data_IF_754839263205
#
_entry.id   IF_754839263205
#
_cell.length_a   1.000
_cell.length_b   1.000
_cell.length_c   1.000
_cell.angle_alpha   90.00
_cell.angle_beta   90.00
_cell.angle_gamma   90.00
#
_symmetry.space_group_name_H-M   'P 1'
#
loop_
_entity.id
_entity.type
_entity.pdbx_description
1 polymer ?
#
# COMPACT_ATOMS: atom_id res chain seq x y z
N UNK A 1 28.13 24.83 51.31
CA UNK A 1 28.70 23.11 50.99
C UNK A 1 26.63 23.26 50.47
N UNK A 2 26.54 22.94 49.21
CA UNK A 2 25.60 22.28 48.69
C UNK A 2 25.58 20.85 48.22
N UNK A 3 24.71 20.06 48.86
CA UNK A 3 25.14 18.72 48.80
C UNK A 3 24.35 18.40 47.40
N UNK A 4 25.20 17.69 46.54
CA UNK A 4 24.78 17.54 44.93
C UNK A 4 24.24 15.87 45.43
N UNK A 5 22.97 15.89 45.29
CA UNK A 5 22.53 15.08 45.05
C UNK A 5 22.99 14.60 43.59
N UNK A 6 23.59 13.12 43.64
CA UNK A 6 23.71 12.83 41.99
C UNK A 6 22.75 11.91 41.67
N UNK A 7 21.96 12.09 41.06
CA UNK A 7 20.60 11.39 40.43
C UNK A 7 21.08 10.62 39.98
N UNK A 8 20.40 9.24 40.86
CA UNK A 8 20.71 8.20 40.53
C UNK A 8 20.55 7.27 39.24
N UNK A 9 21.49 7.39 38.05
CA UNK A 9 21.66 6.21 36.89
C UNK A 9 20.11 5.63 37.05
N UNK A 10 19.63 6.26 35.72
CA UNK A 10 18.64 5.79 35.05
C UNK A 10 19.02 4.38 34.57
N UNK A 11 18.40 3.29 34.80
CA UNK A 11 19.07 2.28 34.34
C UNK A 11 18.80 2.08 32.63
N UNK A 12 20.09 1.68 31.95
CA UNK A 12 19.93 1.95 30.35
C UNK A 12 19.14 1.49 29.34
N UNK A 13 18.12 2.53 28.93
CA UNK A 13 17.02 1.94 28.54
C UNK A 13 17.49 0.67 27.41
N UNK A 14 16.89 -0.28 27.46
CA UNK A 14 16.57 -1.16 26.45
C UNK A 14 16.54 -0.74 24.52
N UNK A 15 17.63 -0.91 24.25
CA UNK A 15 17.73 -0.55 22.67
C UNK A 15 17.21 -1.44 21.66
N UNK A 16 16.52 -2.41 22.11
CA UNK A 16 15.91 -4.04 21.24
C UNK A 16 14.33 -3.40 21.01
N UNK A 17 13.99 -3.55 19.95
CA UNK A 17 12.88 -3.24 19.58
C UNK A 17 12.46 -4.67 18.59
N UNK A 18 11.12 -4.57 18.05
CA UNK A 18 10.93 -5.32 17.24
C UNK A 18 10.66 -4.93 15.96
N UNK A 19 11.26 -4.76 14.72
CA UNK A 19 11.64 -3.80 13.75
C UNK A 19 11.01 -4.69 12.54
N UNK A 20 10.33 -3.81 11.09
CA UNK A 20 10.13 -4.07 9.78
C UNK A 20 9.57 -3.01 9.18
N UNK A 21 10.00 -2.71 8.07
CA UNK A 21 10.15 -2.03 6.98
C UNK A 21 8.36 -2.45 6.81
N UNK A 22 7.36 -1.55 5.89
CA UNK A 22 6.80 -1.84 5.36
C UNK A 22 5.88 -0.58 4.29
N UNK A 23 5.25 -0.73 3.87
CA UNK A 23 4.20 -0.01 2.58
C UNK A 23 3.02 0.19 3.42
N UNK A 24 2.66 1.83 3.75
CA UNK A 24 1.38 1.70 4.77
C UNK A 24 0.54 1.54 3.40
N UNK A 25 -0.89 0.75 3.76
CA UNK A 25 -1.70 0.61 2.83
C UNK A 25 -3.41 0.80 2.95
N UNK A 26 -3.88 1.48 2.12
CA UNK A 26 -5.10 1.70 2.14
C UNK A 26 -5.84 1.22 0.93
N UNK A 27 -7.27 0.70 1.14
CA UNK A 27 -7.97 0.53 0.36
C UNK A 27 -9.53 0.42 0.86
N UNK A 28 -10.55 0.78 0.49
CA UNK A 28 -11.79 0.58 0.11
C UNK A 28 -12.16 -0.39 1.56
N UNK A 29 -11.89 -0.96 2.62
CA UNK A 29 -12.12 -1.63 3.42
C UNK A 29 -13.26 -2.33 4.37
N UNK A 30 -13.19 -3.43 4.05
CA UNK A 30 -15.07 -3.39 4.54
C UNK A 30 -15.32 -2.96 6.32
N UNK A 31 -16.52 -2.14 6.17
CA UNK A 31 -16.58 -1.36 7.35
C UNK A 31 -16.82 -2.34 8.13
N UNK A 32 -17.23 -3.40 8.27
CA UNK A 32 -17.16 -4.37 9.44
C UNK A 32 -16.78 -5.82 9.37
N UNK A 33 -15.77 -6.06 10.03
CA UNK A 33 -15.05 -7.52 10.02
C UNK A 33 -15.46 -8.30 11.04
N UNK A 34 -16.10 -9.30 11.12
CA UNK A 34 -16.70 -10.26 11.96
C UNK A 34 -16.06 -10.45 13.20
N UNK A 35 -14.74 -9.91 13.83
CA UNK A 35 -13.70 -10.01 15.16
C UNK A 35 -12.93 -9.11 15.17
N UNK A 36 -12.98 -8.98 16.50
CA UNK A 36 -11.94 -8.07 17.06
C UNK A 36 -10.27 -8.72 17.26
N UNK A 37 -10.49 -9.61 16.59
CA UNK A 37 -9.22 -10.49 16.46
C UNK A 37 -8.12 -9.56 15.13
N UNK A 38 -9.30 -9.24 14.23
CA UNK A 38 -8.90 -8.20 13.23
C UNK A 38 -8.22 -7.10 13.41
N UNK A 39 -6.56 -6.52 12.20
CA UNK A 39 -6.18 -5.90 12.45
C UNK A 39 -7.06 -4.55 11.81
N UNK A 40 -6.83 -3.68 12.75
CA UNK A 40 -7.46 -2.17 12.16
C UNK A 40 -6.91 -1.92 11.12
N UNK A 41 -7.76 -0.96 10.49
CA UNK A 41 -7.01 -0.64 8.76
C UNK A 41 -5.56 0.56 9.20
N UNK A 42 -5.44 1.26 10.14
CA UNK A 42 -4.23 1.75 10.08
C UNK A 42 -3.10 0.75 10.43
N UNK A 43 -3.48 -0.46 10.94
CA UNK A 43 -2.74 -1.27 11.33
C UNK A 43 -2.03 -2.28 10.16
N UNK A 44 -2.80 -2.01 8.87
CA UNK A 44 -2.27 -2.85 7.81
C UNK A 44 -1.25 -2.29 6.84
N UNK A 45 -0.28 -2.65 6.46
CA UNK A 45 0.90 -2.82 5.70
C UNK A 45 1.10 -3.77 5.02
N UNK A 46 1.90 -3.34 3.94
CA UNK A 46 3.02 -4.53 3.30
C UNK A 46 3.75 -4.70 3.87
N UNK A 47 3.83 -5.42 4.24
CA UNK A 47 5.60 -6.01 4.66
C UNK A 47 7.18 -6.47 3.93
N UNK A 48 7.87 -5.10 3.65
CA UNK A 48 9.06 -5.75 2.65
C UNK A 48 10.05 -6.35 3.06
N UNK A 49 10.53 -5.94 4.82
CA UNK A 49 11.82 -6.69 5.56
C UNK A 49 11.44 -6.46 6.65
N UNK A 50 11.71 -7.89 7.43
CA UNK A 50 11.33 -8.28 8.84
C UNK A 50 12.70 -8.34 9.54
N UNK A 51 13.06 -7.30 10.54
CA UNK A 51 14.19 -7.93 11.53
C UNK A 51 14.44 -8.80 12.39
N UNK A 52 12.89 -9.00 13.20
CA UNK A 52 13.17 -9.39 14.63
C UNK A 52 13.38 -8.31 15.49
N UNK A 53 14.28 -8.85 16.76
CA UNK A 53 14.30 -8.18 17.60
C UNK A 53 15.89 -7.76 17.37
N UNK A 54 16.31 -6.46 17.35
CA UNK A 54 17.50 -5.57 16.72
C UNK A 54 17.19 -4.52 17.83
N UNK A 55 18.79 -3.89 17.36
CA UNK A 55 19.03 -2.63 18.21
C UNK A 55 18.50 -1.55 17.12
N UNK A 56 17.72 -0.71 17.89
CA UNK A 56 17.31 0.43 17.04
C UNK A 56 17.94 1.81 17.03
N UNK A 57 18.85 2.03 17.75
CA UNK A 57 20.55 2.53 17.58
C UNK A 57 21.00 2.36 16.31
N UNK A 58 21.55 0.83 15.90
CA UNK A 58 22.57 0.77 15.28
C UNK A 58 21.51 0.58 13.81
N UNK A 59 20.05 0.48 13.65
CA UNK A 59 19.48 0.46 12.36
C UNK A 59 19.36 1.88 12.04
N UNK A 60 18.89 2.41 12.91
CA UNK A 60 18.77 4.09 12.74
C UNK A 60 19.98 4.57 12.21
N UNK A 61 20.92 4.12 12.31
CA UNK A 61 22.33 5.19 11.90
C UNK A 61 22.23 4.73 10.25
N UNK A 62 21.96 3.50 10.03
CA UNK A 62 22.17 3.03 8.71
C UNK A 62 20.81 3.04 8.08
N UNK A 63 19.80 3.42 8.19
CA UNK A 63 18.38 3.73 7.45
C UNK A 63 19.06 5.44 6.79
N UNK A 64 19.64 6.01 6.94
CA UNK A 64 20.18 7.54 6.31
C UNK A 64 20.47 7.37 5.44
N UNK A 65 21.48 6.05 4.87
CA UNK A 65 22.22 5.48 3.56
C UNK A 65 21.33 4.56 2.93
N UNK A 66 19.62 4.08 3.13
CA UNK A 66 19.14 3.21 2.59
C UNK A 66 18.63 3.34 1.57
N UNK A 67 19.12 2.77 0.25
CA UNK A 67 18.45 3.07 -1.02
C UNK A 67 16.80 3.31 -0.72
N UNK A 68 16.89 4.84 -2.07
CA UNK A 68 15.50 5.28 -1.49
C UNK A 68 14.16 4.81 -2.81
N UNK A 69 13.15 4.45 -2.42
CA UNK A 69 12.15 4.25 -3.87
C UNK A 69 12.51 4.93 -4.72
N UNK A 70 12.85 4.30 -6.02
CA UNK A 70 12.78 4.94 -6.88
C UNK A 70 11.43 5.62 -7.85
N UNK A 71 10.62 5.52 -7.33
CA UNK A 71 9.30 5.95 -7.13
C UNK A 71 9.06 6.92 -6.34
N UNK A 72 8.43 7.67 -7.04
CA UNK A 72 7.81 9.42 -5.89
C UNK A 72 6.49 9.60 -5.54
N UNK A 73 5.03 8.70 -6.81
CA UNK A 73 4.30 7.98 -6.63
C UNK A 73 3.99 6.86 -5.81
N UNK A 74 3.44 6.51 -4.88
CA UNK A 74 2.61 5.44 -4.08
C UNK A 74 2.09 4.37 -5.36
N UNK A 75 2.54 3.17 -5.10
CA UNK A 75 2.64 2.32 -6.58
C UNK A 75 0.94 1.77 -6.17
N UNK A 76 0.30 1.69 -6.91
CA UNK A 76 -0.92 0.66 -7.10
C UNK A 76 -1.18 -1.25 -7.24
N UNK A 77 -2.34 -1.39 -6.56
CA UNK A 77 -2.28 -2.93 -6.94
C UNK A 77 -3.67 -3.60 -7.08
N UNK A 78 -4.12 -4.66 -6.93
CA UNK A 78 -5.43 -4.95 -6.56
C UNK A 78 -5.06 -6.30 -5.81
N UNK A 79 -5.77 -6.16 -4.51
CA UNK A 79 -5.92 -7.83 -3.52
C UNK A 79 -6.37 -8.35 -4.23
N UNK A 80 -6.26 -9.75 -4.73
CA UNK A 80 -6.58 -10.51 -5.83
C UNK A 80 -7.10 -11.73 -5.44
N UNK A 81 -6.62 -12.17 -4.28
CA UNK A 81 -6.75 -13.57 -4.08
C UNK A 81 -6.93 -13.22 -1.65
N UNK A 82 -7.42 -14.38 -1.08
CA UNK A 82 -7.40 -14.70 0.30
C UNK A 82 -6.41 -15.64 0.26
N UNK A 83 -5.11 -15.33 0.97
CA UNK A 83 -4.14 -16.46 1.15
C UNK A 83 -4.14 -17.37 2.66
N UNK A 84 -4.31 -18.25 2.85
CA UNK A 84 -3.76 -18.87 4.07
C UNK A 84 -2.34 -19.48 3.83
N UNK A 85 -1.69 -18.77 4.43
CA UNK A 85 -0.06 -18.92 4.17
C UNK A 85 0.30 -20.30 5.60
N UNK A 86 0.32 -21.68 5.04
CA UNK A 86 0.46 -22.51 5.42
C UNK A 86 1.63 -22.88 6.96
N UNK A 87 2.78 -21.87 6.33
CA UNK A 87 4.09 -22.16 7.17
C UNK A 87 4.07 -21.13 7.98
N UNK A 88 3.50 -20.21 8.80
CA UNK A 88 3.43 -19.49 9.41
C UNK A 88 2.41 -19.47 10.50
N UNK A 89 0.97 -19.52 9.39
CA UNK A 89 -0.04 -19.49 10.59
C UNK A 89 -0.98 -20.26 10.01
N UNK A 90 -1.60 -21.01 9.93
CA UNK A 90 -2.93 -21.66 9.77
C UNK A 90 -4.57 -21.06 9.95
N UNK A 91 -4.11 -20.15 11.01
CA UNK A 91 -5.31 -18.83 11.23
C UNK A 91 -4.99 -17.62 10.95
N UNK A 92 -3.95 -17.35 10.18
CA UNK A 92 -3.43 -16.02 10.01
C UNK A 92 -4.04 -15.89 8.11
N UNK A 93 -4.62 -14.44 8.27
CA UNK A 93 -5.42 -14.09 7.30
C UNK A 93 -4.70 -13.30 6.88
N UNK A 94 -4.42 -13.01 4.74
CA UNK A 94 -3.40 -12.18 4.05
C UNK A 94 -4.47 -12.54 3.29
N UNK A 95 -4.38 -11.05 2.44
CA UNK A 95 -4.44 -10.85 0.93
C UNK A 95 -3.31 -10.99 0.54
N UNK A 96 -2.86 -11.69 -0.90
CA UNK A 96 -2.39 -11.57 -1.76
C UNK A 96 -2.38 -10.02 -2.73
N UNK A 97 -0.97 -9.80 -2.69
CA UNK A 97 -1.46 -8.28 -3.35
C UNK A 97 -0.08 -8.58 -5.10
N UNK A 98 -1.39 -8.02 -5.65
CA UNK A 98 -1.05 -8.42 -7.24
C UNK A 98 -0.80 -6.93 -7.82
N UNK A 99 0.73 -5.94 -8.36
CA UNK A 99 1.00 -4.91 -8.87
C UNK A 99 -0.26 -4.90 -9.74
N UNK A 100 -0.81 -3.47 -9.71
CA UNK A 100 -1.70 -2.86 -11.42
C UNK A 100 -1.09 -1.74 -12.24
N UNK A 101 -0.58 -3.02 -13.02
CA UNK A 101 0.84 -2.02 -13.88
C UNK A 101 2.33 -2.84 -13.68
N UNK A 102 3.01 -2.11 -13.46
CA UNK A 102 4.39 -2.11 -13.09
C UNK A 102 4.80 -2.62 -11.73
N UNK A 103 5.53 -3.38 -11.47
CA UNK A 103 5.79 -3.83 -9.76
C UNK A 103 6.92 -3.21 -9.51
N UNK A 104 7.03 -1.86 -8.75
CA UNK A 104 8.04 -1.42 -8.44
C UNK A 104 8.58 -1.89 -7.06
N UNK A 105 8.05 -2.23 -6.35
CA UNK A 105 7.46 -2.65 -4.95
C UNK A 105 8.86 -3.93 -5.19
N UNK A 106 8.51 -5.15 -5.91
CA UNK A 106 9.46 -6.06 -6.03
C UNK A 106 10.92 -5.83 -6.18
N UNK A 107 11.50 -5.38 -6.87
CA UNK A 107 12.36 -4.45 -7.26
C UNK A 107 13.00 -3.90 -6.21
N UNK A 108 12.28 -2.49 -5.69
CA UNK A 108 12.60 -2.26 -4.16
C UNK A 108 13.15 -2.85 -3.19
N UNK A 109 12.00 -4.00 -2.78
CA UNK A 109 12.37 -4.89 -1.66
C UNK A 109 13.49 -6.00 -1.81
N UNK A 110 13.84 -6.09 -3.00
CA UNK A 110 15.05 -6.69 -3.49
C UNK A 110 16.46 -6.18 -2.99
N UNK A 111 16.08 -4.72 -3.33
CA UNK A 111 17.27 -3.98 -3.16
C UNK A 111 17.69 -3.38 -1.75
N UNK A 112 16.19 -3.50 -0.70
CA UNK A 112 16.52 -3.17 0.54
C UNK A 112 16.90 -4.90 1.01
N UNK A 113 16.79 -5.39 0.83
CA UNK A 113 16.82 -6.78 1.65
C UNK A 113 18.74 -6.95 1.31
N UNK A 114 19.03 -6.61 -0.30
CA UNK A 114 20.64 -6.61 -0.41
C UNK A 114 21.34 -5.89 0.49
N UNK A 115 20.62 -4.46 0.59
CA UNK A 115 21.30 -3.77 1.25
C UNK A 115 21.36 -4.31 2.58
N UNK A 116 20.49 -4.71 3.53
CA UNK A 116 20.11 -5.03 5.18
C UNK A 116 21.76 -6.09 5.24
N UNK A 117 21.51 -6.85 4.01
CA UNK A 117 22.05 -8.43 3.94
C UNK A 117 23.33 -7.97 3.75
N UNK A 118 23.94 -7.30 3.24
CA UNK A 118 25.71 -6.60 3.07
C UNK A 118 26.24 -5.89 4.82
N UNK A 119 24.80 -5.01 4.96
CA UNK A 119 25.35 -4.88 7.04
C UNK A 119 25.22 -5.93 7.65
N UNK A 120 25.40 -7.14 7.72
CA UNK A 120 24.95 -8.17 8.68
C UNK A 120 23.43 -8.65 9.54
N UNK A 121 22.53 -7.76 8.59
CA UNK A 121 21.35 -8.17 8.91
C UNK A 121 20.81 -9.76 8.64
N UNK A 122 20.12 -10.75 9.16
CA UNK A 122 19.94 -12.27 8.56
C UNK A 122 18.31 -12.11 8.96
N UNK A 123 17.96 -12.51 7.43
CA UNK A 123 16.58 -12.69 7.20
C UNK A 123 16.29 -14.30 7.15
N UNK A 124 14.99 -14.57 7.09
CA UNK A 124 14.77 -16.18 6.82
C UNK A 124 14.72 -16.40 5.28
N UNK A 125 15.58 -16.88 4.61
CA UNK A 125 15.47 -17.45 3.16
C UNK A 125 14.09 -17.89 2.70
N UNK A 126 13.09 -17.45 3.22
CA UNK A 126 11.70 -17.59 3.00
C UNK A 126 11.53 -16.80 1.66
N UNK A 127 11.24 -17.11 0.75
CA UNK A 127 10.40 -16.68 -0.83
C UNK A 127 9.97 -15.38 -0.26
N UNK A 128 9.69 -14.29 -0.60
CA UNK A 128 9.11 -12.93 -0.88
C UNK A 128 7.88 -13.30 -1.15
N UNK A 129 6.43 -12.98 -0.98
CA UNK A 129 5.22 -13.08 -1.46
C UNK A 129 4.22 -12.11 -1.06
N UNK A 130 4.10 -10.86 -1.42
CA UNK A 130 3.61 -10.21 -1.81
C UNK A 130 2.12 -9.99 -0.83
N UNK A 131 1.88 -9.58 0.24
CA UNK A 131 0.51 -9.91 1.24
C UNK A 131 0.11 -8.87 2.25
N UNK A 132 -1.09 -8.76 2.57
CA UNK A 132 -1.39 -7.84 3.49
C UNK A 132 -2.13 -8.60 4.57
N UNK A 133 -1.33 -8.72 5.70
CA UNK A 133 -2.22 -9.42 6.85
C UNK A 133 -3.39 -8.39 7.08
N UNK A 134 -4.83 -9.38 7.71
CA UNK A 134 -5.97 -8.50 8.11
C UNK A 134 -6.38 -8.96 9.13
N UNK A 135 -5.54 -10.72 10.30
CA UNK A 135 -6.18 -10.88 11.17
C UNK A 135 -5.67 -12.18 11.50
N UNK A 136 -5.96 -12.87 12.50
CA UNK A 136 -5.92 -13.92 13.23
C UNK A 136 -7.23 -14.68 13.62
N UNK A 137 -7.93 -15.31 12.80
CA UNK A 137 -8.92 -15.98 13.36
C UNK A 137 -9.90 -16.91 12.27
N UNK A 138 -10.36 -17.64 12.86
CA UNK A 138 -10.80 -19.04 11.99
C UNK A 138 -12.53 -18.37 11.37
N UNK A 139 -13.08 -17.49 12.06
CA UNK A 139 -14.19 -16.72 11.88
C UNK A 139 -13.96 -15.75 10.53
N UNK A 140 -13.19 -15.08 10.68
CA UNK A 140 -12.49 -14.22 9.54
C UNK A 140 -12.26 -14.82 8.45
N UNK A 141 -11.40 -16.17 8.22
CA UNK A 141 -11.01 -16.57 7.73
C UNK A 141 -11.90 -18.01 7.01
N UNK A 142 -13.44 -17.92 6.93
CA UNK A 142 -14.10 -18.56 6.72
C UNK A 142 -15.12 -17.28 5.51
N UNK A 143 -15.04 -15.85 6.74
CA UNK A 143 -15.52 -14.88 6.28
C UNK A 143 -15.08 -14.71 4.46
N UNK A 144 -13.80 -14.42 5.21
CA UNK A 144 -13.06 -14.28 3.72
C UNK A 144 -12.88 -15.03 2.57
N UNK A 145 -12.82 -16.20 3.10
CA UNK A 145 -13.28 -17.51 1.51
C UNK A 145 -14.40 -17.19 0.92
N UNK A 146 -15.09 -16.92 1.73
CA UNK A 146 -16.47 -16.73 1.39
C UNK A 146 -16.68 -15.57 -0.02
N UNK A 147 -16.71 -14.60 0.81
CA UNK A 147 -16.97 -13.22 0.59
C UNK A 147 -15.80 -12.26 0.24
N UNK A 148 -14.47 -12.81 -0.14
CA UNK A 148 -13.34 -12.37 -0.35
C UNK A 148 -14.21 -12.07 -2.23
N UNK A 149 -13.44 -10.22 -2.47
CA UNK A 149 -13.75 -9.70 -3.51
C UNK A 149 -12.26 -9.18 -4.34
N UNK A 150 -11.95 -9.39 -5.36
CA UNK A 150 -10.91 -8.47 -5.94
C UNK A 150 -10.87 -6.82 -5.52
N UNK A 151 -10.18 -6.18 -4.74
CA UNK A 151 -10.20 -5.14 -4.12
C UNK A 151 -9.13 -4.17 -4.14
N UNK A 152 -8.97 -3.08 -4.55
CA UNK A 152 -8.07 -2.22 -5.14
C UNK A 152 -6.73 -1.53 -3.59
N UNK A 153 -5.67 -1.16 -3.99
CA UNK A 153 -5.08 -1.31 -2.90
C UNK A 153 -4.24 -0.08 -3.44
N UNK A 154 -3.74 1.10 -2.59
CA UNK A 154 -2.81 1.73 -2.56
C UNK A 154 -1.80 1.82 -1.94
N UNK A 155 -0.59 2.65 -2.37
CA UNK A 155 0.57 1.88 -1.17
C UNK A 155 1.08 4.06 -0.78
N UNK A 156 1.10 4.33 0.39
CA UNK A 156 1.95 5.22 0.23
C UNK A 156 3.29 5.51 0.81
N UNK A 157 3.23 5.63 2.53
CA UNK A 157 4.28 6.35 3.07
C UNK A 157 5.19 4.76 3.42
N UNK A 158 6.43 4.97 3.28
CA UNK A 158 7.25 3.66 3.47
C UNK A 158 7.47 3.99 5.35
N UNK A 159 7.68 3.28 5.79
CA UNK A 159 7.70 3.56 7.74
C UNK A 159 8.92 2.43 8.23
N UNK A 160 9.24 2.54 8.90
CA UNK A 160 9.73 1.75 9.90
C UNK A 160 9.06 1.36 11.34
N UNK A 161 8.51 0.22 11.23
CA UNK A 161 7.35 0.29 12.30
C UNK A 161 8.35 -0.67 13.10
N UNK A 162 7.54 -0.14 14.24
CA UNK A 162 7.79 -0.96 15.87
C UNK A 162 6.69 -1.92 15.50
N UNK A 163 7.04 -3.32 15.98
CA UNK A 163 5.82 -4.27 16.35
C UNK A 163 5.77 -4.28 17.56
N UNK A 164 4.77 -4.21 18.13
CA UNK A 164 4.30 -3.76 19.45
C UNK A 164 3.38 -5.52 19.73
N UNK A 165 3.22 -5.23 21.49
CA UNK A 165 2.03 -6.80 21.47
C UNK A 165 0.76 -6.49 21.30
N UNK A 166 -0.45 -7.37 21.09
CA UNK A 166 -1.40 -7.51 20.29
C UNK A 166 -1.55 -7.32 18.46
N UNK A 167 -0.28 -7.26 18.04
CA UNK A 167 -0.30 -7.22 16.66
C UNK A 167 -0.62 -5.54 15.75
N UNK A 168 -0.09 -4.47 16.84
CA UNK A 168 0.11 -3.31 16.66
C UNK A 168 1.25 -2.88 16.02
N UNK A 169 0.94 -1.96 15.39
CA UNK A 169 2.40 -1.57 14.44
C UNK A 169 2.31 -0.06 14.84
N UNK A 170 3.66 0.63 14.83
CA UNK A 170 3.41 1.92 15.29
C UNK A 170 4.87 2.41 14.74
N UNK A 171 4.88 3.78 13.51
CA UNK A 171 5.82 3.87 12.77
C UNK A 171 6.82 4.63 13.67
N UNK A 172 7.94 4.43 13.68
CA UNK A 172 9.01 5.49 14.22
C UNK A 172 10.28 5.95 13.07
N UNK A 173 9.52 5.50 12.10
CA UNK A 173 10.25 6.51 11.00
C UNK A 173 9.68 6.32 9.68
N UNK A 174 9.58 7.58 8.95
CA UNK A 174 8.87 7.65 7.75
C UNK A 174 9.54 8.21 6.40
N UNK A 175 9.50 7.77 5.66
CA UNK A 175 9.60 8.40 4.14
C UNK A 175 8.26 9.02 3.08
N UNK A 176 7.75 9.57 3.41
CA UNK A 176 6.52 9.93 2.31
C UNK A 176 6.94 9.62 0.94
N UNK A 177 5.62 8.92 0.67
CA UNK A 177 5.54 8.99 -0.84
C UNK A 177 4.12 9.96 -0.90
N UNK A 178 4.20 10.48 -2.72
CA UNK A 178 2.61 11.46 -2.77
C UNK A 178 1.77 10.05 -2.95
N UNK A 179 0.47 10.12 -2.94
CA UNK A 179 -0.69 9.36 -2.82
C UNK A 179 -0.91 9.30 -4.86
N UNK A 180 -1.21 7.93 -5.11
CA UNK A 180 -1.68 8.14 -6.89
C UNK A 180 -2.79 9.16 -7.01
N UNK A 181 -3.69 9.30 -6.17
CA UNK A 181 -4.49 10.20 -6.47
C UNK A 181 -5.23 10.42 -5.28
N UNK A 182 -5.66 11.94 -5.09
CA UNK A 182 -6.20 12.42 -3.87
C UNK A 182 -8.17 12.43 -4.92
N UNK A 183 -9.46 12.00 -3.90
CA UNK A 183 -10.35 12.87 -4.34
C UNK A 183 -10.90 13.93 -3.74
N UNK A 184 -11.25 15.18 -4.53
CA UNK A 184 -11.98 16.38 -4.03
C UNK A 184 -13.25 15.81 -4.04
N UNK A 185 -13.71 17.43 -3.51
CA UNK A 185 -15.30 17.57 -3.49
C UNK A 185 -16.42 17.24 -4.69
N UNK A 186 -17.15 16.79 -4.84
CA UNK A 186 -17.68 16.55 -5.58
C UNK A 186 -17.34 15.52 -6.80
N UNK A 187 -16.77 14.56 -6.46
CA UNK A 187 -16.28 13.12 -7.85
C UNK A 187 -15.13 13.53 -8.13
N UNK A 188 -14.63 14.30 -8.37
CA UNK A 188 -13.22 15.20 -8.48
C UNK A 188 -11.72 14.17 -8.40
N UNK A 189 -11.24 13.56 -9.07
CA UNK A 189 -9.72 13.22 -8.40
C UNK A 189 -8.52 14.31 -8.88
N UNK A 190 -7.60 14.42 -8.26
CA UNK A 190 -6.27 14.20 -8.41
C UNK A 190 -5.60 13.31 -8.46
N UNK A 191 -5.01 13.41 -9.96
CA UNK A 191 -3.83 12.15 -10.09
C UNK A 191 -2.49 12.52 -10.16
N UNK A 192 -1.73 11.92 -9.29
CA UNK A 192 -0.17 11.90 -9.50
C UNK A 192 0.11 10.83 -10.77
N UNK A 193 1.28 10.70 -10.86
CA UNK A 193 1.83 9.91 -12.11
C UNK A 193 3.69 10.69 -12.26
N UNK A 194 4.39 9.76 -13.13
CA UNK A 194 5.46 9.95 -13.67
C UNK A 194 5.29 9.69 -15.25
N UNK A 195 4.31 8.96 -15.58
CA UNK A 195 4.12 9.26 -16.87
C UNK A 195 2.47 9.04 -17.38
N UNK A 196 1.91 9.35 -18.55
CA UNK A 196 0.75 9.42 -18.84
C UNK A 196 0.68 7.87 -18.59
N UNK A 197 0.88 6.59 -18.51
CA UNK A 197 0.71 5.30 -17.97
C UNK A 197 0.40 5.26 -16.53
N UNK A 198 1.05 6.08 -15.96
CA UNK A 198 1.07 5.37 -14.56
C UNK A 198 -0.73 6.84 -14.14
N UNK A 199 -0.39 7.87 -14.41
CA UNK A 199 -1.39 8.86 -14.52
C UNK A 199 -3.33 7.86 -14.67
N UNK A 200 -3.02 7.70 -16.25
CA UNK A 200 -4.24 6.26 -16.35
C UNK A 200 -4.79 5.34 -15.61
N UNK A 201 -2.79 4.30 -15.27
CA UNK A 201 -3.66 3.12 -14.39
C UNK A 201 -4.07 3.69 -12.92
N UNK A 202 -3.87 4.78 -12.05
CA UNK A 202 -3.97 5.31 -11.13
C UNK A 202 -5.35 6.24 -11.02
N UNK A 203 -5.91 6.41 -12.06
CA UNK A 203 -7.42 7.20 -13.07
C UNK A 203 -8.41 5.69 -12.69
N UNK A 204 -7.52 4.37 -13.03
CA UNK A 204 -8.68 3.02 -13.15
C UNK A 204 -8.72 2.69 -11.46
N UNK A 205 -7.69 2.93 -10.72
CA UNK A 205 -7.91 2.47 -9.31
C UNK A 205 -8.63 3.16 -8.31
N UNK A 206 -8.56 4.91 -8.90
CA UNK A 206 -9.49 6.10 -8.02
C UNK A 206 -11.35 5.31 -8.29
N UNK A 207 -11.34 5.37 -9.47
CA UNK A 207 -12.73 4.73 -9.60
C UNK A 207 -12.82 3.53 -9.10
N UNK A 208 -12.62 2.10 -9.14
CA UNK A 208 -12.36 1.26 -8.29
C UNK A 208 -12.74 1.25 -7.03
N UNK A 209 -11.35 2.40 -6.20
CA UNK A 209 -11.65 2.40 -4.83
C UNK A 209 -12.77 3.37 -4.23
N UNK A 210 -13.60 3.78 -5.33
CA UNK A 210 -15.13 4.61 -4.88
C UNK A 210 -15.75 3.18 -4.79
N UNK A 211 -15.97 2.30 -6.19
CA UNK A 211 -16.77 1.39 -6.60
C UNK A 211 -15.68 0.41 -6.54
N UNK A 212 -15.73 -0.51 -5.59
CA UNK A 212 -14.83 -1.99 -6.03
C UNK A 212 -15.09 -2.98 -7.04
N UNK A 213 -16.83 -2.75 -7.17
CA UNK A 213 -16.92 -4.18 -7.98
C UNK A 213 -16.32 -3.60 -9.52
N UNK A 214 -16.25 -2.30 -9.70
CA UNK A 214 -14.91 -1.83 -11.45
C UNK A 214 -13.52 -2.78 -11.29
N UNK A 215 -13.21 -3.49 -10.24
CA UNK A 215 -11.57 -3.98 -10.85
C UNK A 215 -11.87 -5.13 -11.61
N UNK A 216 -12.94 -6.14 -12.00
CA UNK A 216 -12.83 -7.44 -12.99
C UNK A 216 -13.05 -6.53 -14.66
N UNK A 217 -13.54 -5.19 -14.51
CA UNK A 217 -13.54 -4.84 -15.97
C UNK A 217 -12.35 -3.36 -16.05
N UNK A 218 -10.97 -3.54 -15.22
CA UNK A 218 -9.81 -2.85 -15.48
C UNK A 218 -8.90 -3.48 -16.60
N UNK A 219 -8.07 -3.13 -16.79
CA UNK A 219 -6.93 -3.14 -17.60
C UNK A 219 -5.42 -2.79 -17.43
N UNK A 220 -4.71 -3.34 -16.68
CA UNK A 220 -3.36 -2.62 -16.43
C UNK A 220 -2.46 -3.10 -17.75
N UNK A 221 -3.03 -3.47 -18.59
CA UNK A 221 -1.85 -3.92 -19.90
C UNK A 221 -2.16 -3.03 -20.66
N UNK A 222 -3.15 -1.90 -20.48
CA UNK A 222 -3.26 -1.32 -21.98
C UNK A 222 -2.26 -0.40 -21.52
N UNK A 223 -1.53 0.62 -22.91
CA UNK A 223 -1.03 1.34 -22.67
C UNK A 223 -1.43 2.44 -23.34
N UNK A 224 -1.32 3.84 -22.92
CA UNK A 224 -1.61 4.85 -23.64
C UNK A 224 -0.34 5.69 -23.91
N UNK A 225 -0.31 6.54 -25.01
CA UNK A 225 0.41 7.80 -25.48
C UNK A 225 0.20 8.89 -24.69
N UNK A 226 -1.00 8.86 -24.89
CA UNK A 226 -1.77 10.24 -24.20
C UNK A 226 -3.00 10.33 -23.40
N UNK A 227 -3.43 11.15 -22.55
CA UNK A 227 -4.61 10.61 -21.73
C UNK A 227 -6.11 11.09 -22.31
N UNK A 228 -5.84 11.49 -23.54
CA UNK A 228 -6.98 11.43 -24.73
C UNK A 228 -7.36 10.46 -24.64
N UNK A 229 -6.53 9.44 -25.14
CA UNK A 229 -6.70 8.24 -25.57
C UNK A 229 -7.00 7.34 -24.41
N UNK A 230 -6.61 7.66 -22.88
CA UNK A 230 -6.99 6.69 -21.69
C UNK A 230 -8.56 7.03 -21.62
N UNK A 231 -8.75 8.48 -21.95
CA UNK A 231 -9.91 8.83 -21.62
C UNK A 231 -10.96 8.11 -22.63
N UNK A 232 -10.58 7.97 -23.58
CA UNK A 232 -11.33 7.54 -24.11
C UNK A 232 -11.47 5.66 -23.99
N UNK A 233 -9.97 4.84 -23.18
CA UNK A 233 -10.55 3.63 -23.14
C UNK A 233 -11.46 3.61 -21.50
N UNK A 234 -11.13 4.66 -20.54
CA UNK A 234 -11.31 4.70 -19.17
C UNK A 234 -12.94 4.75 -19.51
N UNK A 235 -13.89 5.50 -20.83
CA UNK A 235 -15.13 5.34 -20.38
C UNK A 235 -15.61 3.87 -21.49
N UNK A 236 -15.20 3.95 -22.37
CA UNK A 236 -15.39 2.31 -22.60
C UNK A 236 -15.45 0.98 -21.39
N UNK A 237 -14.21 1.08 -20.13
CA UNK A 237 -14.61 0.50 -19.16
C UNK A 237 -15.57 0.78 -18.64
N UNK A 238 -15.97 1.90 -18.13
CA UNK A 238 -17.57 2.20 -17.75
C UNK A 238 -18.15 2.00 -17.89
N UNK A 239 -18.75 1.97 -19.64
CA UNK A 239 -20.06 1.47 -20.46
C UNK A 239 -19.84 -0.04 -20.11
N UNK A 240 -19.04 -1.00 -20.54
CA UNK A 240 -18.92 -2.57 -20.09
C UNK A 240 -19.43 -2.71 -18.67
N UNK A 241 -18.40 -2.10 -17.74
CA UNK A 241 -19.06 -2.38 -16.17
C UNK A 241 -20.87 -1.49 -16.46
N UNK A 242 -21.18 -0.98 -16.45
CA UNK A 242 -22.74 -0.28 -16.95
C UNK A 242 -23.38 -1.25 -17.25
N UNK A 243 -23.21 -1.75 -18.25
CA UNK A 243 -23.85 -2.98 -18.83
C UNK A 243 -24.18 -4.28 -18.49
N UNK A 244 -23.05 -4.43 -17.79
CA UNK A 244 -22.79 -5.96 -16.81
C UNK A 244 -23.44 -5.46 -15.21
N UNK A 245 -23.15 -4.47 -14.51
CA UNK A 245 -23.83 -4.52 -13.26
C UNK A 245 -24.06 -2.78 -12.53
N UNK A 246 -24.94 -2.39 -13.82
CA UNK A 246 -25.10 -0.90 -13.62
C UNK A 246 -24.19 0.05 -12.22
N UNK A 247 -23.10 -0.02 -12.82
CA UNK A 247 -22.52 1.14 -11.90
C UNK A 247 -22.77 2.38 -11.74
N UNK A 248 -22.89 2.95 -11.09
CA UNK A 248 -23.56 5.01 -10.90
C UNK A 248 -22.44 5.98 -11.36
N UNK A 249 -21.74 5.30 -12.19
CA UNK A 249 -20.63 5.93 -13.32
C UNK A 249 -21.10 6.37 -14.22
N UNK A 250 -21.48 7.67 -15.01
CA UNK A 250 -22.02 8.12 -16.07
C UNK A 250 -20.77 7.88 -17.36
N UNK A 251 -19.94 9.11 -16.72
CA UNK A 251 -18.56 9.19 -17.42
C UNK A 251 -17.65 9.73 -16.68
N UNK A 252 -16.34 9.09 -16.76
CA UNK A 252 -14.88 9.95 -16.68
C UNK A 252 -14.36 10.87 -17.76
N UNK A 253 -13.73 12.01 -17.42
CA UNK A 253 -13.14 12.56 -18.49
C UNK A 253 -11.66 13.22 -18.04
N UNK A 254 -10.57 13.09 -18.80
CA UNK A 254 -9.87 13.74 -18.29
C UNK A 254 -9.25 15.45 -19.09
N UNK A 255 -9.23 16.27 -18.19
CA UNK A 255 -9.36 18.10 -19.25
C UNK A 255 -8.07 17.86 -20.17
N UNK A 256 -8.27 18.87 -20.94
CA UNK A 256 -7.08 18.70 -22.13
C UNK A 256 -5.95 19.08 -21.65
N UNK A 257 -5.39 19.52 -20.73
CA UNK A 257 -3.79 20.19 -19.74
C UNK A 257 -3.97 19.77 -18.71
N UNK A 258 -2.96 19.13 -18.00
CA UNK A 258 -2.62 19.47 -16.38
C UNK A 258 -1.21 19.86 -16.03
N UNK A 259 -0.71 19.50 -15.06
CA UNK A 259 0.50 20.47 -14.69
C UNK A 259 1.83 19.26 -14.83
N UNK A 260 3.12 20.20 -15.26
CA UNK A 260 3.67 18.91 -14.94
C UNK A 260 5.29 19.98 -14.54
N UNK A 261 5.62 19.60 -13.55
CA UNK A 261 6.99 19.96 -12.68
C UNK A 261 7.75 18.44 -11.96
N UNK A 262 9.49 18.47 -12.65
CA UNK A 262 9.96 17.79 -12.42
C UNK A 262 10.02 16.85 -12.36
N UNK A 263 9.84 16.41 -13.49
CA UNK A 263 8.91 14.69 -14.25
C UNK A 263 8.02 13.94 -12.91
N UNK A 264 7.27 15.26 -12.62
CA UNK A 264 5.71 14.61 -12.04
C UNK A 264 4.52 15.24 -12.99
N UNK A 265 3.41 14.24 -13.24
CA UNK A 265 2.23 14.51 -14.16
C UNK A 265 1.38 14.84 -12.71
N UNK A 266 0.37 15.80 -12.88
CA UNK A 266 -0.56 15.99 -12.34
C UNK A 266 -1.83 16.43 -13.02
N UNK A 267 -2.76 15.83 -12.99
CA UNK A 267 -3.65 15.76 -13.81
C UNK A 267 -5.20 15.58 -12.92
N UNK A 268 -6.19 16.40 -13.50
CA UNK A 268 -7.77 15.71 -12.71
C UNK A 268 -8.39 14.83 -13.52
N UNK A 269 -9.16 14.59 -12.76
CA UNK A 269 -10.63 13.18 -13.46
C UNK A 269 -11.66 13.76 -12.97
N UNK A 270 -12.21 13.77 -14.00
CA UNK A 270 -13.67 14.92 -13.44
C UNK A 270 -14.72 13.44 -13.95
N UNK A 271 -15.59 12.87 -12.77
CA UNK A 271 -16.61 11.66 -12.87
C UNK A 271 -17.70 12.32 -12.33
N UNK A 272 -18.89 12.01 -13.13
CA UNK A 272 -19.75 12.50 -13.44
C UNK A 272 -20.94 11.09 -12.98
N UNK A 273 -21.30 11.42 -11.80
CA UNK A 273 -22.10 10.14 -11.03
C UNK A 273 -23.80 10.22 -11.33
N UNK A 274 -24.58 9.78 -11.24
CA UNK A 274 -26.08 9.35 -11.72
C UNK A 274 -26.71 9.90 -10.58
#
# INVERSE_FOLDING_TARGET
>A
MKSYDEDMSAAPKIDIKRLLFGFEVHAPWPKTLPDDSTLKAKHRHLTLLYFGDVSYSQLHQEIRYMPKPLFRVGPVAIADSSLALPDRAKEIITWHVEPFGDDPIDEYQQEIDTYFAEKGYTFNNKKYVKHITLGKSAALQKEMKKNFRPTPLIFSNLHLYESLKGDRYEPIWTYDLLPPFEEKEGGQFVLYGESFQQVFLNAQIALAFKFPELVPFLDPTYQVRNLHDGGIRLTTLINQAYRAIKIPIEKATFPDSGKQSNGLLTWDLHVKYE
#
